data_IF_100323153417
#
_entry.id   IF_100323153417
#
_cell.length_a   1.000
_cell.length_b   1.000
_cell.length_c   1.000
_cell.angle_alpha   90.00
_cell.angle_beta   90.00
_cell.angle_gamma   90.00
#
_symmetry.space_group_name_H-M   'P 1'
#
loop_
_entity.id
_entity.type
_entity.pdbx_description
1 polymer ?
#
# COMPACT_ATOMS: atom_id res chain seq x y z
N UNK A 1 16.12 -1.28 -11.79
CA UNK A 1 14.54 -1.98 -12.21
C UNK A 1 13.09 -1.02 -11.95
N UNK A 2 11.98 -1.47 -12.40
CA UNK A 2 11.21 -0.70 -11.95
C UNK A 2 9.70 -1.62 -12.33
N UNK A 3 9.48 -1.79 -11.27
CA UNK A 3 7.93 -2.74 -10.87
C UNK A 3 6.49 -1.99 -9.92
N UNK A 4 5.28 -2.18 -11.12
CA UNK A 4 4.58 -1.43 -10.75
C UNK A 4 3.61 -2.27 -9.93
N UNK A 5 2.81 -2.15 -8.59
CA UNK A 5 1.76 -2.97 -7.98
C UNK A 5 0.56 -1.70 -8.38
N UNK A 6 -0.39 -2.36 -8.57
CA UNK A 6 -1.96 -2.25 -8.29
C UNK A 6 -3.14 -2.52 -7.71
N UNK A 7 -3.57 -1.81 -6.09
CA UNK A 7 -4.27 -2.24 -5.89
C UNK A 7 -5.85 -1.51 -5.61
N UNK A 8 -6.64 -2.53 -6.32
CA UNK A 8 -7.88 -1.91 -5.83
C UNK A 8 -8.59 -1.94 -4.49
N UNK A 9 -8.89 -0.84 -4.20
CA UNK A 9 -9.66 -1.33 -2.69
C UNK A 9 -11.23 -0.85 -2.76
N UNK A 10 -12.06 -1.43 -2.71
CA UNK A 10 -13.43 -1.46 -2.46
C UNK A 10 -14.19 -0.52 -1.43
N UNK A 11 -13.77 0.74 -1.45
CA UNK A 11 -14.23 1.39 -0.11
C UNK A 11 -15.17 2.14 -0.50
N UNK A 12 -16.57 2.15 0.38
CA UNK A 12 -17.26 3.52 0.11
C UNK A 12 -16.92 5.04 0.32
N UNK A 13 -16.09 5.44 -0.69
CA UNK A 13 -15.61 7.04 -0.78
C UNK A 13 -16.79 7.70 -0.61
N UNK A 14 -17.99 7.57 -0.30
CA UNK A 14 -18.74 8.87 -0.16
C UNK A 14 -18.26 9.82 1.11
N UNK A 15 -17.68 8.78 1.70
CA UNK A 15 -16.85 9.73 3.54
C UNK A 15 -15.74 10.24 2.91
N UNK A 16 -14.80 9.80 2.12
CA UNK A 16 -13.40 10.44 1.94
C UNK A 16 -13.26 11.81 1.37
N UNK A 17 -12.66 12.32 1.90
CA UNK A 17 -11.69 13.59 1.45
C UNK A 17 -10.78 13.44 0.99
N UNK A 18 -10.14 14.64 0.66
CA UNK A 18 -8.71 14.87 -0.13
C UNK A 18 -7.56 14.55 1.02
N UNK A 19 -8.18 15.05 2.20
CA UNK A 19 -7.30 15.40 3.41
C UNK A 19 -7.15 13.02 3.86
N UNK A 20 -8.04 12.65 3.66
CA UNK A 20 -7.54 11.11 4.02
C UNK A 20 -7.07 10.42 2.95
N UNK A 21 -7.44 11.06 1.32
CA UNK A 21 -6.09 10.65 0.58
C UNK A 21 -4.78 10.46 0.97
N UNK A 22 -4.18 11.69 1.09
CA UNK A 22 -2.68 12.17 1.86
C UNK A 22 -2.77 11.68 2.66
N UNK A 23 -3.46 11.40 3.72
CA UNK A 23 -2.87 10.12 4.97
C UNK A 23 -2.65 8.67 4.98
N UNK A 24 -3.74 8.40 3.42
CA UNK A 24 -3.57 7.26 3.26
C UNK A 24 -2.17 7.09 2.32
N UNK A 25 -1.73 7.94 1.42
CA UNK A 25 -0.46 8.09 1.25
C UNK A 25 0.85 7.71 1.99
N UNK A 26 0.85 8.73 3.30
CA UNK A 26 1.31 8.84 3.89
C UNK A 26 1.62 7.30 4.96
N UNK A 27 0.65 6.99 5.55
CA UNK A 27 0.28 5.13 6.12
C UNK A 27 1.11 4.19 5.07
N UNK A 28 0.31 3.81 4.20
CA UNK A 28 1.46 3.20 3.23
C UNK A 28 2.56 3.39 2.77
N UNK A 29 2.87 4.36 2.49
CA UNK A 29 4.55 4.59 2.81
C UNK A 29 4.97 4.16 3.46
N UNK A 30 4.82 4.21 5.04
CA UNK A 30 5.22 3.87 6.08
C UNK A 30 5.57 2.61 6.42
N UNK A 31 4.06 2.05 5.62
CA UNK A 31 3.93 0.25 5.86
C UNK A 31 4.84 -0.44 4.81
N UNK A 32 4.88 0.40 3.47
CA UNK A 32 6.16 -0.50 2.56
C UNK A 32 7.53 -0.30 2.98
N UNK A 33 7.88 1.12 3.97
CA UNK A 33 8.78 0.87 4.39
C UNK A 33 9.30 0.06 5.52
N UNK A 34 8.62 0.23 6.50
CA UNK A 34 8.35 -0.82 7.86
C UNK A 34 8.33 -2.25 7.04
N UNK A 35 8.03 -2.95 6.17
CA UNK A 35 7.94 -4.47 5.80
C UNK A 35 9.19 -4.33 4.62
N UNK A 36 10.23 -3.21 4.22
CA UNK A 36 11.44 -2.67 3.45
C UNK A 36 12.34 -3.45 4.35
N UNK A 37 12.39 -2.59 5.56
CA UNK A 37 13.13 -2.24 6.77
C UNK A 37 13.40 -3.77 7.21
N UNK A 38 11.97 -4.37 7.25
CA UNK A 38 12.03 -5.48 8.22
C UNK A 38 12.88 -6.81 7.16
N UNK A 39 13.26 -6.52 6.41
CA UNK A 39 13.71 -7.41 5.40
C UNK A 39 15.18 -6.70 4.88
N UNK A 40 15.80 -5.91 5.50
CA UNK A 40 16.79 -5.26 4.84
C UNK A 40 16.83 -4.66 3.86
N UNK A 41 16.21 -4.14 3.30
CA UNK A 41 16.14 -3.92 2.09
C UNK A 41 16.59 -2.67 1.60
N UNK A 42 16.13 -1.30 2.87
CA UNK A 42 16.14 -0.34 2.80
C UNK A 42 17.52 0.50 2.49
N UNK A 43 18.93 -0.52 2.24
CA UNK A 43 20.36 -0.78 1.83
C UNK A 43 20.47 -0.25 0.63
N UNK A 44 19.40 -0.55 -0.19
CA UNK A 44 19.21 -0.52 -1.91
C UNK A 44 18.57 0.98 -1.74
N UNK A 45 19.08 1.65 -2.80
CA UNK A 45 18.35 3.29 -2.93
C UNK A 45 17.07 2.75 -4.11
N UNK A 46 16.19 2.81 -3.32
CA UNK A 46 14.65 2.51 -3.68
C UNK A 46 13.65 4.03 -3.86
N UNK A 47 13.31 4.49 -5.06
CA UNK A 47 12.13 5.09 -4.80
C UNK A 47 10.87 4.59 -4.68
N UNK A 48 9.48 4.87 -4.00
CA UNK A 48 8.85 4.32 -4.05
C UNK A 48 8.01 5.85 -3.96
N UNK A 49 6.83 5.65 -5.47
CA UNK A 49 6.00 6.36 -5.75
C UNK A 49 4.33 5.79 -5.16
N UNK A 50 3.76 6.61 -4.83
CA UNK A 50 2.42 6.49 -4.09
C UNK A 50 1.13 7.57 -5.04
N UNK A 51 0.30 6.57 -5.71
CA UNK A 51 -0.87 7.38 -6.58
C UNK A 51 -1.52 6.79 -5.89
N UNK A 52 -2.81 7.37 -5.19
CA UNK A 52 -3.91 7.49 -4.47
C UNK A 52 -4.79 8.00 -4.96
N UNK A 53 -5.83 6.93 -6.02
CA UNK A 53 -7.12 7.71 -6.83
C UNK A 53 -8.72 7.77 -6.07
N UNK A 54 -9.34 8.78 -5.64
CA UNK A 54 -10.41 8.32 -6.01
C UNK A 54 -11.20 8.37 -6.83
N UNK A 55 -12.40 7.21 -7.19
CA UNK A 55 -12.99 7.35 -8.39
C UNK A 55 -14.37 6.59 -7.39
N UNK A 56 -15.12 5.94 -8.22
CA UNK A 56 -16.03 4.84 -7.49
C UNK A 56 -15.35 3.71 -6.76
N UNK A 57 -14.62 3.82 -5.97
CA UNK A 57 -13.28 2.61 -6.03
C UNK A 57 -12.06 3.71 -5.37
N UNK A 58 -11.55 3.16 -4.59
CA UNK A 58 -9.86 3.49 -4.36
C UNK A 58 -9.27 3.36 -4.71
N UNK A 59 -8.38 3.70 -5.61
CA UNK A 59 -7.56 2.65 -6.72
C UNK A 59 -6.34 3.52 -6.17
N UNK A 60 -5.49 2.24 -5.46
CA UNK A 60 -3.87 2.77 -5.01
C UNK A 60 -2.85 2.31 -6.01
N UNK A 61 -2.04 2.85 -6.18
CA UNK A 61 -0.65 2.33 -7.28
C UNK A 61 0.82 2.63 -6.59
N UNK A 62 1.37 1.63 -6.20
CA UNK A 62 2.57 1.80 -5.73
C UNK A 62 3.59 1.17 -6.61
N UNK A 63 4.68 2.78 -7.24
CA UNK A 63 5.54 2.20 -8.27
C UNK A 63 6.93 1.99 -7.20
N UNK A 64 7.80 0.78 -7.51
CA UNK A 64 9.17 0.89 -6.83
C UNK A 64 9.73 0.44 -7.78
N UNK A 65 11.15 2.15 -7.93
CA UNK A 65 11.92 1.86 -9.05
C UNK A 65 13.18 2.27 -7.56
N UNK A 66 14.14 0.68 -8.35
CA UNK A 66 15.45 -0.23 -7.53
C UNK A 66 16.39 0.61 -8.38
N UNK A 67 17.27 1.47 -8.08
CA UNK A 67 18.56 2.02 -8.59
C UNK A 67 19.50 1.21 -7.66
N UNK A 68 20.24 0.18 -8.29
CA UNK A 68 21.22 -0.26 -7.71
C UNK A 68 22.85 -0.41 -8.67
N UNK A 69 23.76 0.14 -8.58
CA UNK A 69 25.00 -0.33 -9.30
C UNK A 69 25.11 -1.87 -10.03
N UNK A 70 24.45 -2.97 -8.83
CA UNK A 70 24.80 -4.30 -8.78
C UNK A 70 23.20 -5.11 -9.31
N UNK A 71 23.20 -5.72 -10.38
CA UNK A 71 22.23 -6.69 -10.71
C UNK A 71 21.47 -7.23 -9.69
N UNK A 72 20.07 -7.03 -9.31
CA UNK A 72 19.19 -7.28 -8.59
C UNK A 72 18.99 -8.68 -9.06
N UNK A 73 19.26 -9.95 -7.86
CA UNK A 73 19.21 -11.47 -8.33
C UNK A 73 17.27 -11.37 -7.97
N UNK A 74 16.71 -12.46 -8.46
CA UNK A 74 15.45 -13.06 -8.41
C UNK A 74 14.55 -12.67 -7.03
N UNK A 75 15.73 -13.76 -6.01
CA UNK A 75 15.48 -13.68 -4.55
C UNK A 75 15.29 -12.35 -3.76
N UNK A 76 15.89 -10.94 -4.16
CA UNK A 76 15.48 -9.87 -3.62
C UNK A 76 14.43 -9.64 -4.33
N UNK A 77 14.07 -9.66 -5.53
CA UNK A 77 12.97 -9.10 -6.08
C UNK A 77 11.46 -9.54 -5.89
N UNK A 78 11.33 -11.06 -5.11
CA UNK A 78 10.55 -11.78 -4.75
C UNK A 78 10.38 -11.04 -2.96
N UNK A 79 11.46 -10.50 -2.50
CA UNK A 79 11.07 -9.93 -1.76
C UNK A 79 11.10 -8.49 -1.17
N UNK A 80 11.04 -7.80 -2.28
CA UNK A 80 10.34 -6.73 -2.96
C UNK A 80 8.86 -6.82 -2.93
N UNK A 81 8.40 -7.83 -3.70
CA UNK A 81 6.89 -8.31 -3.87
C UNK A 81 6.00 -8.84 -2.79
N UNK A 82 6.58 -10.01 -1.50
CA UNK A 82 6.25 -9.75 -0.75
C UNK A 82 5.96 -8.77 0.34
N UNK A 83 6.95 -7.73 0.34
CA UNK A 83 7.23 -6.53 0.97
C UNK A 83 5.79 -5.86 1.04
N UNK A 84 5.32 -5.70 -0.61
CA UNK A 84 4.70 -4.85 -1.19
C UNK A 84 3.25 -5.42 -0.75
N UNK A 85 3.49 -6.65 -1.20
CA UNK A 85 1.57 -7.53 -1.04
C UNK A 85 1.13 -7.34 0.39
N UNK A 86 2.57 -7.58 1.43
CA UNK A 86 2.34 -7.63 2.79
C UNK A 86 1.64 -6.27 3.15
N UNK A 87 2.71 -5.10 2.89
CA UNK A 87 2.33 -3.55 2.64
C UNK A 87 0.78 -3.35 2.62
N UNK A 88 0.18 -3.35 1.20
CA UNK A 88 -0.77 -3.38 0.90
C UNK A 88 -1.66 -4.62 1.78
N UNK A 89 -1.70 -4.97 1.85
CA UNK A 89 -2.75 -6.19 2.58
C UNK A 89 -3.28 -5.60 3.66
N UNK A 90 -1.77 -5.24 4.71
CA UNK A 90 -2.18 -4.03 5.98
C UNK A 90 -2.79 -3.06 6.05
N UNK A 91 -2.41 -2.06 4.62
CA UNK A 91 -3.23 -0.97 3.96
C UNK A 91 -4.47 -1.68 4.02
N UNK A 92 -4.88 -2.44 3.27
CA UNK A 92 -6.38 -2.79 3.05
C UNK A 92 -7.09 -3.12 4.57
N UNK A 93 -6.76 -3.85 5.30
CA UNK A 93 -7.08 -4.14 6.63
C UNK A 93 -6.97 -2.64 7.31
N UNK A 94 -5.96 -1.92 7.70
CA UNK A 94 -6.77 -0.53 8.40
C UNK A 94 -7.71 -0.06 7.63
N UNK A 95 -7.76 0.00 6.40
CA UNK A 95 -8.90 0.70 5.45
C UNK A 95 -10.50 -0.35 6.14
N UNK A 96 -9.94 -1.27 5.77
CA UNK A 96 -11.46 -2.14 5.81
C UNK A 96 -11.64 -1.67 7.91
N UNK A 97 -10.80 -1.53 8.73
CA UNK A 97 -10.91 -1.70 10.27
C UNK A 97 -11.88 -0.26 10.41
N UNK A 98 -11.08 0.66 9.79
CA UNK A 98 -11.65 1.92 9.65
C UNK A 98 -13.09 2.66 9.41
N UNK A 99 -13.04 2.11 8.32
CA UNK A 99 -14.25 2.23 7.61
C UNK A 99 -15.25 1.30 7.23
N UNK A 100 -15.18 -0.50 7.73
CA UNK A 100 -15.96 -1.19 8.21
C UNK A 100 -16.83 -1.07 9.31
N UNK A 101 -16.41 -0.52 10.35
CA UNK A 101 -16.96 0.00 11.39
C UNK A 101 -18.54 0.87 11.58
N UNK A 102 -19.08 0.91 10.36
CA UNK A 102 -20.34 0.92 10.62
C UNK A 102 -21.61 0.39 9.67
N UNK A 103 -21.23 -1.07 9.06
CA UNK A 103 -21.95 -2.33 8.42
C UNK A 103 -22.30 -3.09 9.30
N UNK A 104 -22.22 -3.15 10.84
CA UNK A 104 -22.51 -4.03 11.40
C UNK A 104 -23.76 -3.41 12.12
N UNK A 105 -25.45 -3.48 11.76
CA UNK A 105 -26.62 -3.65 12.25
C UNK A 105 -26.50 -5.00 12.88
N UNK A 106 -26.65 -4.96 14.14
CA UNK A 106 -27.53 -6.10 14.52
C UNK A 106 -28.99 -6.07 14.56
N UNK A 107 -29.14 -6.44 13.53
CA UNK A 107 -30.26 -6.55 13.18
C UNK A 107 -31.23 -7.52 14.22
N UNK A 108 -31.96 -6.90 15.15
CA UNK A 108 -32.85 -7.30 15.68
C UNK A 108 -33.23 -9.14 16.56
N UNK A 109 -33.30 -9.08 17.74
CA UNK A 109 -34.40 -9.50 18.04
C UNK A 109 -34.26 -9.05 19.53
#
# INVERSE_FOLDING_TARGET
MREGYVKVIGLDLARLNLEDVERFAESLERFLYEELERRGLVKLDIQIGIDVRIQEVLLVTVDLTINSPVPIGPEVLAQFDEAVDKALARFEEYLSSSYSSRGCEPGTS
#
